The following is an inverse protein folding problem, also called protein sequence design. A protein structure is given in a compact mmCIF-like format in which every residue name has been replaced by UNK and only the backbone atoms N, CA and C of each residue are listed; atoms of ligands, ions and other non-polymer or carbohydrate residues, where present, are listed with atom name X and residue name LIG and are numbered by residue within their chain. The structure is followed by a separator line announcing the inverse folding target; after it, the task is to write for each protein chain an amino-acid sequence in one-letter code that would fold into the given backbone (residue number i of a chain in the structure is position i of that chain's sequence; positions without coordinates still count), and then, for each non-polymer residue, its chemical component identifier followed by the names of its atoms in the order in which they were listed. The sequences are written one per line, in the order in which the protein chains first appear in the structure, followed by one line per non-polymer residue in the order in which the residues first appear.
data_IF_038769499520
#
_entry.id   IF_038769499520
#
_cell.length_a   1.000
_cell.length_b   1.000
_cell.length_c   1.000
_cell.angle_alpha   90.00
_cell.angle_beta   90.00
_cell.angle_gamma   90.00
#
_symmetry.space_group_name_H-M   'P 1'
#
loop_
_entity.id
_entity.type
_entity.pdbx_description
1 polymer ?
#
# COMPACT_ATOMS: atom_id res chain seq x y z
N UNK A 1 3.07 -22.29 -11.94
CA UNK A 1 2.84 -22.10 -10.67
C UNK A 1 3.50 -20.33 -10.28
N UNK A 2 2.70 -19.47 -10.42
CA UNK A 2 3.21 -18.43 -10.13
C UNK A 2 3.23 -18.46 -8.62
N UNK A 3 5.04 -17.58 -8.36
CA UNK A 3 4.77 -17.25 -6.93
C UNK A 3 5.12 -15.62 -6.72
N UNK A 4 4.25 -15.05 -5.97
CA UNK A 4 4.19 -14.09 -5.30
C UNK A 4 5.07 -13.14 -4.50
N UNK A 5 5.57 -14.09 -3.37
CA UNK A 5 6.41 -13.31 -2.66
C UNK A 5 7.72 -13.11 -2.76
N UNK A 6 8.32 -12.60 -3.84
CA UNK A 6 9.76 -11.94 -4.28
C UNK A 6 8.95 -11.06 -5.54
N UNK A 7 7.84 -11.26 -5.22
CA UNK A 7 6.75 -9.78 -6.30
C UNK A 7 6.64 -8.38 -5.54
N UNK A 8 7.51 -7.55 -5.60
CA UNK A 8 7.44 -6.38 -5.06
C UNK A 8 5.82 -5.60 -5.41
N UNK A 9 5.38 -6.00 -6.43
CA UNK A 9 4.19 -5.10 -6.94
C UNK A 9 2.94 -5.65 -6.18
N UNK A 10 3.16 -7.35 -6.38
CA UNK A 10 2.33 -8.67 -4.88
C UNK A 10 1.87 -7.98 -3.58
N UNK A 11 3.01 -7.62 -2.96
CA UNK A 11 3.53 -7.92 -1.95
C UNK A 11 3.11 -6.50 -1.44
N UNK A 12 3.42 -5.13 -2.10
CA UNK A 12 2.70 -4.23 -1.95
C UNK A 12 1.32 -4.11 -2.03
N UNK A 13 0.58 -4.59 -3.12
CA UNK A 13 -0.64 -4.31 -3.14
C UNK A 13 -1.74 -5.43 -2.48
N UNK A 14 -1.30 -6.44 -1.26
CA UNK A 14 -1.27 -7.46 -0.80
C UNK A 14 -1.71 -6.66 0.49
N UNK A 15 -0.41 -6.03 1.01
CA UNK A 15 -0.44 -5.13 2.40
C UNK A 15 -1.35 -4.44 2.75
N UNK A 16 -1.65 -3.67 1.21
CA UNK A 16 -2.39 -2.22 1.11
C UNK A 16 -3.81 -2.86 0.86
N UNK A 17 -4.07 -4.20 0.59
CA UNK A 17 -5.53 -4.69 0.32
C UNK A 17 -6.27 -4.73 1.92
N UNK A 18 -6.01 -4.50 3.23
CA UNK A 18 -6.34 -4.60 4.52
C UNK A 18 -6.70 -3.13 5.07
N UNK A 19 -8.24 -3.01 5.12
CA UNK A 19 -8.61 -1.12 5.25
C UNK A 19 -7.56 -0.92 6.71
N UNK A 20 -7.48 -1.84 8.34
CA UNK A 20 -6.60 -1.60 9.15
C UNK A 20 -4.87 -1.18 8.38
N UNK A 21 -4.64 -1.76 7.71
CA UNK A 21 -3.19 -1.40 7.32
C UNK A 21 -2.71 0.38 6.37
N UNK A 22 -3.97 0.19 5.51
CA UNK A 22 -4.24 1.70 5.14
C UNK A 22 -4.28 2.29 6.20
N UNK A 23 -4.99 2.42 7.28
CA UNK A 23 -5.26 3.50 8.37
C UNK A 23 -3.90 3.60 9.33
N UNK A 24 -3.06 2.66 9.11
CA UNK A 24 -2.34 2.53 9.57
C UNK A 24 -0.74 3.27 8.56
N UNK A 25 -0.92 3.14 7.59
CA UNK A 25 0.00 4.39 6.33
C UNK A 25 -0.28 5.50 6.60
N UNK A 26 -1.54 5.65 6.49
CA UNK A 26 -2.49 7.46 6.69
C UNK A 26 -1.74 8.23 7.82
N UNK A 27 -2.20 7.00 9.14
CA UNK A 27 -1.32 8.04 9.99
C UNK A 27 0.05 8.13 10.35
N UNK A 28 0.79 7.23 9.76
CA UNK A 28 2.28 7.62 9.53
C UNK A 28 2.53 8.78 8.59
N UNK A 29 1.90 8.78 7.43
CA UNK A 29 1.93 9.88 6.85
C UNK A 29 1.62 11.40 7.26
N UNK A 30 1.31 11.30 8.70
CA UNK A 30 1.63 12.95 9.47
C UNK A 30 2.94 12.83 10.18
N UNK A 31 3.57 11.81 9.99
CA UNK A 31 4.97 11.40 10.86
C UNK A 31 5.06 10.35 11.74
N UNK A 32 6.84 9.95 12.06
CA UNK A 32 6.72 8.55 13.06
C UNK A 32 5.84 8.15 13.94
N UNK A 33 5.32 7.09 14.41
CA UNK A 33 4.58 7.21 15.36
C UNK A 33 4.71 5.65 15.82
N UNK A 34 4.42 6.09 17.57
CA UNK A 34 4.77 4.30 17.92
C UNK A 34 3.69 3.39 18.12
N UNK A 35 3.96 2.09 18.55
CA UNK A 35 2.80 0.89 18.09
C UNK A 35 1.70 1.25 19.07
N UNK A 36 1.97 1.98 20.37
CA UNK A 36 1.10 2.37 21.17
C UNK A 36 0.04 3.64 20.26
N UNK A 37 0.72 4.30 20.08
CA UNK A 37 0.00 5.75 19.50
C UNK A 37 -0.76 5.25 17.94
N UNK A 38 -0.49 4.23 17.23
CA UNK A 38 -1.96 3.64 16.04
C UNK A 38 -2.46 2.74 16.95
N UNK A 39 -2.26 2.24 17.64
CA UNK A 39 -3.31 1.01 18.27
C UNK A 39 -4.44 1.71 19.07
N UNK A 40 -4.27 3.11 19.30
CA UNK A 40 -5.40 3.96 20.18
C UNK A 40 -6.56 4.15 19.34
N UNK A 41 -6.43 5.17 18.06
CA UNK A 41 -6.99 5.40 17.05
C UNK A 41 -7.72 4.32 16.48
N UNK A 42 -7.25 3.06 16.26
CA UNK A 42 -7.61 2.03 15.29
C UNK A 42 -8.47 1.31 16.50
N UNK A 43 -8.56 1.39 17.72
CA UNK A 43 -9.21 0.54 18.02
C UNK A 43 -9.25 -1.01 17.90
N UNK A 44 -7.74 -0.83 17.98
CA UNK A 44 -6.59 -2.70 17.91
C UNK A 44 -5.95 -3.02 19.33
N UNK A 45 -5.86 -4.06 19.07
CA UNK A 45 -4.88 -4.31 20.85
C UNK A 45 -3.28 -4.05 19.66
N UNK A 46 -2.28 -4.43 20.64
CA UNK A 46 -1.32 -4.45 20.03
C UNK A 46 -0.47 -5.08 19.82
N UNK A 47 -1.24 -6.76 20.34
CA UNK A 47 -0.46 -7.57 18.90
C UNK A 47 -1.19 -7.78 17.28
N UNK A 48 -2.47 -6.78 17.31
CA UNK A 48 -2.85 -6.75 16.18
C UNK A 48 -2.06 -5.73 15.15
N UNK A 49 -2.06 -5.04 15.98
CA UNK A 49 -0.93 -3.64 15.07
C UNK A 49 0.34 -4.24 14.92
N UNK A 50 1.05 -4.65 16.37
CA UNK A 50 2.22 -5.76 15.50
C UNK A 50 2.03 -6.61 14.26
N UNK A 51 1.24 -6.97 14.05
CA UNK A 51 1.04 -8.39 12.97
C UNK A 51 0.63 -7.60 11.68
N UNK A 52 0.18 -6.39 12.09
CA UNK A 52 -0.05 -5.51 10.78
C UNK A 52 1.05 -4.71 10.51
N UNK A 53 2.21 -4.32 11.36
CA UNK A 53 3.08 -3.53 10.66
C UNK A 53 4.29 -5.20 10.52
N UNK A 54 4.13 -6.05 10.53
CA UNK A 54 5.08 -6.95 10.29
C UNK A 54 4.87 -7.07 8.68
N UNK A 55 3.65 -7.56 8.04
CA UNK A 55 3.08 -7.09 6.91
C UNK A 55 3.59 -5.86 5.84
N UNK A 56 3.39 -4.69 6.67
CA UNK A 56 3.84 -3.91 5.62
C UNK A 56 5.52 -3.44 5.78
N UNK A 57 6.17 -4.27 6.63
CA UNK A 57 7.27 -3.80 7.17
C UNK A 57 8.22 -4.64 6.15
N UNK A 58 7.71 -6.04 6.20
CA UNK A 58 7.97 -7.32 4.75
C UNK A 58 7.65 -6.88 3.63
N UNK A 59 6.88 -5.42 3.21
CA UNK A 59 6.49 -5.12 1.85
C UNK A 59 7.08 -3.85 1.58
N UNK A 60 8.04 -3.43 2.50
CA UNK A 60 8.67 -2.37 2.67
C UNK A 60 8.57 -1.44 2.71
N UNK A 61 6.99 -1.09 2.86
CA UNK A 61 6.37 0.15 3.18
C UNK A 61 6.52 1.02 4.33
N UNK A 62 7.01 0.31 5.56
CA UNK A 62 7.28 0.77 7.01
C UNK A 62 8.39 0.69 7.26
N UNK A 63 9.48 1.07 8.01
CA UNK A 63 10.21 0.41 9.02
C UNK A 63 10.26 1.16 10.10
N UNK A 64 10.63 -0.18 11.03
CA UNK A 64 10.15 0.40 12.56
C UNK A 64 11.58 -0.08 12.98
N UNK A 65 11.69 0.87 14.59
CA UNK A 65 12.57 0.93 15.14
C UNK A 65 12.62 0.59 16.24
N UNK A 66 13.70 -0.24 17.15
CA UNK A 66 13.08 -0.25 18.73
C UNK A 66 14.00 0.20 19.47
N UNK A 67 13.54 1.48 20.35
CA UNK A 67 14.45 2.04 21.16
C UNK A 67 14.24 1.68 22.63
N UNK A 68 14.87 0.80 23.38
CA UNK A 68 14.65 0.55 24.90
C UNK A 68 13.40 -0.77 24.29
N UNK A 69 12.29 0.01 25.47
CA UNK A 69 10.87 -0.11 25.17
C UNK A 69 10.07 -0.17 24.03
N UNK A 70 10.41 1.00 23.41
CA UNK A 70 9.35 1.73 22.56
C UNK A 70 9.93 1.31 21.28
N UNK A 71 8.41 0.84 20.57
CA UNK A 71 9.07 0.85 19.13
C UNK A 71 8.52 1.47 18.40
N UNK A 72 9.14 2.60 17.25
CA UNK A 72 8.72 3.87 16.42
C UNK A 72 8.54 3.04 15.05
N UNK A 73 7.52 3.48 14.17
CA UNK A 73 7.30 3.36 12.85
C UNK A 73 7.42 4.48 11.93
N UNK A 74 7.79 4.24 10.72
CA UNK A 74 7.71 5.59 10.00
C UNK A 74 7.68 5.01 8.41
N UNK A 75 7.35 5.67 7.49
CA UNK A 75 6.90 5.46 6.48
C UNK A 75 8.18 5.11 5.66
N UNK A 76 8.42 4.52 4.92
CA UNK A 76 9.56 4.41 3.78
C UNK A 76 9.43 4.91 2.39
N UNK A 77 10.44 6.05 2.25
CA UNK A 77 10.33 6.60 0.82
C UNK A 77 10.31 5.26 -0.18
N UNK A 78 9.25 5.85 -1.08
CA UNK A 78 9.12 4.97 -2.29
C UNK A 78 8.44 3.56 -2.39
N UNK A 79 8.10 3.21 -0.95
CA UNK A 79 7.65 2.00 -0.72
C UNK A 79 6.85 1.47 -1.79
N UNK A 80 5.39 2.77 -2.24
CA UNK A 80 4.36 2.07 -3.05
C UNK A 80 5.16 2.22 -4.88
N UNK A 81 5.85 3.31 -4.65
CA UNK A 81 6.53 3.12 -6.53
C UNK A 81 6.63 1.90 -7.20
N UNK A 82 6.43 1.03 -7.10
CA UNK A 82 6.73 -0.40 -8.01
C UNK A 82 5.10 -0.70 -7.82
N UNK A 83 4.51 -0.70 -7.16
CA UNK A 83 2.58 -0.76 -7.37
C UNK A 83 2.22 0.17 -7.94
N UNK A 84 2.58 1.83 -7.85
CA UNK A 84 2.23 2.56 -8.21
C UNK A 84 2.38 2.77 -10.16
N UNK A 85 3.58 2.57 -10.65
CA UNK A 85 4.11 2.40 -11.39
C UNK A 85 3.22 1.07 -12.74
N UNK A 86 3.54 0.08 -11.58
CA UNK A 86 2.39 -0.98 -12.48
C UNK A 86 0.73 -0.75 -12.79
N UNK A 87 -0.15 0.36 -11.80
CA UNK A 87 -1.33 0.37 -12.16
C UNK A 87 -1.31 1.84 -13.19
N UNK A 88 -0.14 2.02 -12.48
CA UNK A 88 0.12 4.05 -14.04
C UNK A 88 0.25 3.38 -15.48
N UNK A 89 0.93 2.43 -15.52
CA UNK A 89 1.21 1.75 -17.24
C UNK A 89 -0.59 1.21 -17.61
N UNK A 90 -1.21 0.25 -16.47
CA UNK A 90 -2.52 -0.54 -17.25
C UNK A 90 -3.34 0.86 -17.12
N UNK A 91 -3.56 1.43 -16.53
CA UNK A 91 -4.49 2.89 -16.48
C UNK A 91 -4.55 3.49 -17.70
N UNK A 92 -2.97 3.87 -18.01
CA UNK A 92 -2.92 4.15 -19.16
C UNK A 92 -3.08 3.29 -20.60
N UNK A 93 -2.79 1.94 -20.51
CA UNK A 93 -3.59 1.17 -22.00
C UNK A 93 -4.69 1.30 -21.93
N UNK A 94 -5.25 1.26 -20.71
CA UNK A 94 -6.78 1.10 -20.60
C UNK A 94 -7.36 2.34 -21.00
N UNK A 95 -6.87 3.39 -20.99
CA UNK A 95 -7.15 4.64 -21.23
C UNK A 95 -7.14 4.90 -22.51
N UNK A 96 -6.16 4.28 -23.21
CA UNK A 96 -5.39 4.69 -24.86
C UNK A 96 -6.89 4.12 -25.34
N UNK A 97 -7.05 2.87 -24.93
CA UNK A 97 -7.95 1.31 -25.97
C UNK A 97 -9.53 1.91 -26.00
N UNK A 98 -9.99 2.55 -24.42
CA UNK A 98 -10.97 3.13 -24.44
C UNK A 98 -11.18 4.35 -25.24
N UNK A 99 -10.58 5.73 -25.41
CA UNK A 99 -10.45 6.17 -26.19
C UNK A 99 -10.60 5.90 -27.25
N UNK A 100 -9.92 4.84 -28.15
CA UNK A 100 -9.65 4.41 -29.45
C UNK A 100 -11.10 3.92 -29.78
N UNK A 101 -11.71 3.51 -29.04
CA UNK A 101 -12.86 2.45 -28.66
C UNK A 101 -13.73 3.79 -28.94
N UNK A 102 -13.81 4.62 -28.29
CA UNK A 102 -15.13 6.08 -28.31
C UNK A 102 -14.31 6.92 -29.50
N UNK A 103 -13.43 6.95 -30.45
CA UNK A 103 -13.03 7.53 -31.48
C UNK A 103 -13.94 6.77 -32.51
N UNK A 104 -13.84 5.15 -32.31
CA UNK A 104 -14.47 4.50 -33.24
C UNK A 104 -15.95 4.79 -33.63
N UNK A 105 -16.46 4.33 -32.19
CA UNK A 105 -17.97 4.54 -31.77
C UNK A 105 -19.13 5.95 -32.51
N UNK A 106 -17.79 7.36 -32.27
CA UNK A 106 -18.36 8.43 -33.24
C UNK A 106 -18.25 8.39 -34.86
N UNK A 107 -17.01 7.70 -35.06
CA UNK A 107 -17.22 7.94 -36.48
C UNK A 107 -18.20 6.50 -37.63
N UNK A 108 -18.37 5.79 -36.52
CA UNK A 108 -19.22 4.51 -37.17
C UNK A 108 -19.98 4.03 -36.39
N UNK A 109 -20.60 5.09 -35.44
CA UNK A 109 -21.94 4.95 -34.73
C UNK A 109 -23.09 5.99 -35.18
N UNK A 110 -24.25 5.75 -34.99
CA UNK A 110 -25.51 6.39 -35.49
C UNK A 110 -25.73 7.65 -34.20
#
# INVERSE_FOLDING_TARGET
MVQYRSDAVSTALLAVADPSRRAILDHLAHGPRTVSQLADPLGVSLPAVLKHLRVLEGARLVATRKDGRVRTCELRPGGLDPAAAWIDERQRRWTARLDRLDDYLKEHGT
#
